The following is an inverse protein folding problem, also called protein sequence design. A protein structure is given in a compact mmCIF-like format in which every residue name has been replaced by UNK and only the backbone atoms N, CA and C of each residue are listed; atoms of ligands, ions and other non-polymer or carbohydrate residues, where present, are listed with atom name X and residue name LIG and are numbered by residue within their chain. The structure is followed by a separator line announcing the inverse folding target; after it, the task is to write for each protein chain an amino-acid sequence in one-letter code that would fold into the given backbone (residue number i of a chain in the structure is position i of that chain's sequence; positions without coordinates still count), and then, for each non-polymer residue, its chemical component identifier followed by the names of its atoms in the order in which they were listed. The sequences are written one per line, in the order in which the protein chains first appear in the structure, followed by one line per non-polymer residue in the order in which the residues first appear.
data_IF_471248688262
#
_entry.id   IF_471248688262
#
_cell.length_a   1.000
_cell.length_b   1.000
_cell.length_c   1.000
_cell.angle_alpha   90.00
_cell.angle_beta   90.00
_cell.angle_gamma   90.00
#
_symmetry.space_group_name_H-M   'P 1'
#
loop_
_entity.id
_entity.type
_entity.pdbx_description
1 polymer ?
#
# COMPACT_ATOMS: atom_id res chain seq x y z
N UNK A 1 -62.59 12.56 21.19
CA UNK A 1 -61.54 13.07 21.24
C UNK A 1 -60.49 11.87 21.95
N UNK A 2 -60.14 10.78 21.38
CA UNK A 2 -59.52 10.22 21.81
C UNK A 2 -58.72 8.83 21.08
N UNK A 3 -58.74 9.29 20.19
CA UNK A 3 -57.78 8.45 19.34
C UNK A 3 -56.31 9.09 18.54
N UNK A 4 -56.44 10.00 18.72
CA UNK A 4 -55.11 10.70 17.90
C UNK A 4 -53.69 11.32 18.84
N UNK A 5 -53.65 10.86 20.18
CA UNK A 5 -51.98 10.61 20.74
C UNK A 5 -51.34 9.66 20.95
N UNK A 6 -50.97 8.67 20.26
CA UNK A 6 -49.91 7.64 20.36
C UNK A 6 -48.90 7.30 19.17
N UNK A 7 -48.60 8.44 18.80
CA UNK A 7 -47.81 8.29 17.52
C UNK A 7 -46.49 9.16 18.04
N UNK A 8 -46.17 8.97 19.52
CA UNK A 8 -45.16 9.35 19.79
C UNK A 8 -43.76 8.44 20.85
N UNK A 9 -43.03 7.57 20.37
CA UNK A 9 -42.52 6.55 21.35
C UNK A 9 -41.76 5.49 20.11
N UNK A 10 -41.11 5.94 19.24
CA UNK A 10 -40.88 4.28 18.70
C UNK A 10 -38.76 4.83 18.17
N UNK A 11 -38.17 5.30 18.67
CA UNK A 11 -37.10 5.71 18.71
C UNK A 11 -36.60 3.56 19.19
N UNK A 12 -37.08 3.04 18.22
CA UNK A 12 -36.57 1.38 18.34
C UNK A 12 -35.52 1.21 18.18
N UNK A 13 -34.21 1.04 19.26
CA UNK A 13 -33.17 0.10 19.08
C UNK A 13 -32.30 -0.20 18.30
N UNK A 14 -30.77 0.13 18.08
CA UNK A 14 -29.68 -0.59 16.98
C UNK A 14 -30.23 -2.06 17.53
N UNK A 15 -30.34 -2.74 16.45
CA UNK A 15 -30.84 -4.63 16.65
C UNK A 15 -29.02 -5.03 17.75
N UNK A 16 -29.93 -5.84 18.84
CA UNK A 16 -28.98 -5.97 19.78
C UNK A 16 -27.23 -6.53 19.25
N UNK A 17 -25.93 -6.31 19.49
CA UNK A 17 -25.12 -6.62 18.86
C UNK A 17 -25.54 -8.45 18.79
N UNK A 18 -25.41 -8.96 17.62
CA UNK A 18 -25.36 -10.18 17.00
C UNK A 18 -24.39 -11.05 17.86
N UNK A 19 -24.53 -11.61 18.58
CA UNK A 19 -23.51 -12.67 18.86
C UNK A 19 -22.90 -13.71 17.53
N UNK A 20 -23.32 -12.84 16.39
CA UNK A 20 -22.44 -13.58 15.27
C UNK A 20 -21.12 -13.80 15.52
N UNK A 21 -20.49 -14.77 14.34
CA UNK A 21 -19.31 -14.81 14.67
C UNK A 21 -18.76 -14.11 13.89
N UNK A 22 -18.04 -12.63 14.79
CA UNK A 22 -17.44 -11.78 13.99
C UNK A 22 -16.19 -12.08 13.46
N UNK A 23 -15.09 -11.70 12.27
CA UNK A 23 -13.93 -12.00 12.46
C UNK A 23 -13.11 -11.16 12.88
N UNK A 24 -12.00 -12.01 13.64
CA UNK A 24 -11.31 -10.97 14.75
C UNK A 24 -9.77 -10.77 13.52
N UNK A 25 -10.05 -9.29 14.30
CA UNK A 25 -8.28 -9.00 13.91
C UNK A 25 -7.06 -9.75 13.64
N UNK A 26 -7.02 -10.49 15.10
CA UNK A 26 -5.64 -11.40 14.94
C UNK A 26 -5.40 -12.85 13.94
N UNK A 27 -6.54 -12.49 12.87
CA UNK A 27 -5.40 -13.41 12.03
C UNK A 27 -4.19 -13.44 11.04
N UNK A 28 -3.93 -14.13 11.40
CA UNK A 28 -2.33 -14.38 10.86
C UNK A 28 -2.05 -15.38 9.49
N UNK A 29 -1.50 -14.94 8.72
CA UNK A 29 -1.01 -15.80 7.88
C UNK A 29 0.79 -16.01 7.53
N UNK A 30 0.92 -17.46 8.02
CA UNK A 30 2.17 -17.91 8.09
C UNK A 30 2.62 -18.74 6.61
N UNK A 31 3.50 -17.71 5.98
CA UNK A 31 3.84 -17.80 4.61
C UNK A 31 5.30 -18.65 4.87
N UNK A 32 5.83 -19.83 3.93
CA UNK A 32 6.84 -20.73 4.22
C UNK A 32 7.69 -20.09 3.19
N UNK A 33 9.15 -20.32 3.70
CA UNK A 33 10.30 -19.41 3.06
C UNK A 33 10.21 -19.87 1.15
N UNK A 34 9.95 -21.06 1.41
CA UNK A 34 9.76 -21.74 0.47
C UNK A 34 8.99 -21.56 -0.96
N UNK A 35 7.48 -20.72 -0.37
CA UNK A 35 6.60 -20.08 -0.69
C UNK A 35 6.96 -18.98 -1.19
N UNK A 36 7.48 -18.16 -0.46
CA UNK A 36 7.89 -16.93 -0.85
C UNK A 36 9.08 -16.67 -2.18
N UNK A 37 9.85 -17.41 -1.64
CA UNK A 37 11.00 -17.20 -2.90
C UNK A 37 10.22 -17.65 -4.08
N UNK A 38 9.77 -18.95 -4.29
CA UNK A 38 8.44 -18.62 -5.43
C UNK A 38 8.07 -17.67 -6.23
N UNK A 39 7.14 -16.77 -5.41
CA UNK A 39 6.81 -15.91 -5.44
C UNK A 39 7.34 -14.74 -6.08
N UNK A 40 8.39 -14.26 -5.18
CA UNK A 40 8.86 -13.11 -6.20
C UNK A 40 10.23 -13.92 -7.38
N UNK A 41 10.90 -15.56 -7.52
CA UNK A 41 11.05 -15.52 -8.89
C UNK A 41 9.97 -15.45 -9.62
N UNK A 42 8.74 -16.01 -9.58
CA UNK A 42 7.74 -15.76 -10.68
C UNK A 42 7.34 -14.34 -10.71
N UNK A 43 6.70 -13.44 -9.59
CA UNK A 43 6.43 -12.39 -10.12
C UNK A 43 7.47 -11.38 -10.98
N UNK A 44 8.56 -11.73 -10.12
CA UNK A 44 10.22 -11.30 -11.42
C UNK A 44 10.65 -11.66 -12.72
N UNK A 45 10.16 -12.49 -12.88
CA UNK A 45 9.86 -13.05 -14.19
C UNK A 45 9.01 -12.70 -14.70
N UNK A 46 7.88 -12.25 -14.48
CA UNK A 46 6.36 -11.85 -15.34
C UNK A 46 6.51 -10.05 -15.37
N UNK A 47 7.40 -9.49 -15.18
CA UNK A 47 8.06 -7.81 -15.21
C UNK A 47 7.64 -7.96 -16.85
N UNK A 48 7.38 -7.26 -17.53
CA UNK A 48 6.30 -5.90 -17.20
C UNK A 48 4.61 -6.69 -16.81
N UNK A 49 4.49 -7.70 -16.66
CA UNK A 49 3.09 -8.08 -16.77
C UNK A 49 3.03 -8.21 -15.15
N UNK A 50 1.77 -8.42 -14.81
CA UNK A 50 0.75 -8.99 -13.25
C UNK A 50 1.06 -10.04 -13.96
N UNK A 51 1.19 -11.28 -12.89
CA UNK A 51 1.69 -12.95 -12.80
C UNK A 51 0.73 -13.24 -11.65
N UNK A 52 -0.08 -14.36 -12.09
CA UNK A 52 -0.95 -14.93 -10.75
C UNK A 52 -0.30 -16.44 -10.36
N UNK A 53 -0.48 -16.88 -9.49
CA UNK A 53 -0.60 -18.44 -8.65
C UNK A 53 -1.81 -18.59 -7.80
N UNK A 54 -1.71 -19.73 -7.47
CA UNK A 54 -2.58 -20.70 -6.10
C UNK A 54 -1.29 -20.66 -4.75
N UNK A 55 -2.08 -20.85 -3.93
CA UNK A 55 -1.55 -20.61 -2.90
C UNK A 55 -1.58 -22.05 -2.05
N UNK A 56 -0.98 -23.03 -2.17
CA UNK A 56 -1.46 -24.23 -1.28
C UNK A 56 -0.89 -24.54 0.08
N UNK A 57 -2.06 -25.06 0.98
CA UNK A 57 -1.45 -25.07 2.62
C UNK A 57 -2.87 -25.63 3.59
N UNK A 58 -2.52 -25.04 4.61
CA UNK A 58 -4.24 -25.76 5.49
C UNK A 58 -4.25 -24.94 6.59
N UNK A 59 -5.56 -24.75 6.79
CA UNK A 59 -6.14 -24.09 7.86
C UNK A 59 -5.79 -24.79 9.02
N UNK A 60 -5.49 -24.22 10.39
CA UNK A 60 -4.86 -24.55 11.25
C UNK A 60 -5.76 -24.56 12.21
N UNK A 61 -6.30 -23.32 12.61
CA UNK A 61 -7.53 -22.83 13.59
C UNK A 61 -7.93 -21.54 12.51
N UNK A 62 -8.76 -20.93 13.44
CA UNK A 62 -10.01 -19.92 12.90
C UNK A 62 -9.14 -18.50 12.59
N UNK A 63 -7.77 -18.79 13.26
CA UNK A 63 -7.16 -17.17 13.19
C UNK A 63 -6.02 -17.87 12.51
N UNK A 64 -5.49 -19.04 12.02
CA UNK A 64 -4.18 -19.10 11.02
C UNK A 64 -3.97 -19.77 9.75
N UNK A 65 -3.61 -18.78 9.12
CA UNK A 65 -3.79 -19.44 7.58
C UNK A 65 -2.06 -20.09 7.31
N UNK A 66 -2.09 -21.20 6.88
CA UNK A 66 -0.27 -21.78 7.16
C UNK A 66 -0.52 -22.12 5.60
N UNK A 67 0.37 -21.45 4.60
CA UNK A 67 1.02 -21.18 3.14
C UNK A 67 2.32 -22.32 3.16
N UNK A 68 2.33 -23.48 2.22
CA UNK A 68 2.93 -24.20 3.12
C UNK A 68 3.88 -24.20 1.14
N UNK A 69 3.14 -24.14 0.41
CA UNK A 69 3.66 -23.87 -0.69
C UNK A 69 3.14 -22.90 -2.00
N UNK A 70 3.73 -23.07 -3.27
CA UNK A 70 2.81 -22.33 -4.45
C UNK A 70 3.12 -22.62 -5.53
N UNK A 71 1.95 -22.62 -6.79
CA UNK A 71 2.37 -23.12 -7.94
C UNK A 71 1.71 -21.68 -8.87
N UNK A 72 2.55 -21.41 -9.53
CA UNK A 72 2.34 -20.31 -11.04
C UNK A 72 1.35 -20.68 -11.92
N UNK A 73 0.06 -19.93 -12.19
CA UNK A 73 -0.22 -20.17 -13.07
C UNK A 73 -0.28 -20.30 -14.50
N UNK A 74 -0.04 -20.23 -15.60
CA UNK A 74 -0.03 -20.12 -17.02
C UNK A 74 -1.15 -18.61 -17.08
N UNK A 75 -0.25 -17.84 -17.81
CA UNK A 75 -1.38 -16.50 -17.93
C UNK A 75 -1.98 -16.98 -19.20
N UNK A 76 -2.78 -16.76 -19.60
CA UNK A 76 -4.24 -16.49 -20.61
C UNK A 76 -3.97 -14.96 -20.88
N UNK A 77 -2.92 -14.60 -22.08
CA UNK A 77 -2.88 -13.14 -21.89
C UNK A 77 -3.61 -12.23 -22.35
N UNK A 78 -4.05 -11.35 -22.15
CA UNK A 78 -4.32 -9.66 -22.28
C UNK A 78 -4.17 -9.24 -21.84
N UNK A 79 -2.98 -8.46 -21.92
CA UNK A 79 -2.48 -7.13 -21.34
C UNK A 79 -2.10 -6.43 -20.13
N UNK A 80 -3.45 -6.33 -19.16
CA UNK A 80 -3.56 -5.65 -18.14
C UNK A 80 -4.48 -6.36 -16.76
N UNK A 81 -4.87 -7.77 -17.18
CA UNK A 81 -5.91 -8.68 -16.12
C UNK A 81 -5.37 -9.80 -16.29
N UNK A 82 -5.43 -10.59 -15.26
CA UNK A 82 -4.85 -11.94 -15.01
C UNK A 82 -6.69 -12.71 -15.33
N UNK A 83 -6.93 -13.58 -16.52
CA UNK A 83 -8.17 -13.77 -16.81
C UNK A 83 -8.13 -15.36 -16.45
N UNK A 84 -9.10 -15.56 -15.38
CA UNK A 84 -9.64 -17.51 -15.50
C UNK A 84 -8.45 -18.10 -14.95
N UNK A 85 -8.59 -18.07 -13.75
CA UNK A 85 -7.87 -19.49 -13.10
C UNK A 85 -8.50 -20.83 -13.93
N UNK A 86 -7.44 -21.37 -15.02
CA UNK A 86 -7.86 -22.39 -15.89
C UNK A 86 -8.41 -23.17 -14.95
N UNK A 87 -9.96 -24.09 -14.79
CA UNK A 87 -9.67 -25.53 -13.86
C UNK A 87 -9.30 -26.48 -14.61
N UNK A 88 -8.78 -26.97 -15.49
CA UNK A 88 -7.85 -28.12 -16.03
C UNK A 88 -6.99 -27.89 -15.76
N UNK A 89 -6.30 -27.02 -15.73
CA UNK A 89 -4.88 -26.89 -15.56
C UNK A 89 -4.66 -27.18 -13.84
N UNK A 90 -5.78 -26.02 -13.03
CA UNK A 90 -5.74 -26.61 -11.48
C UNK A 90 -5.63 -27.83 -11.37
N UNK A 91 -6.84 -28.57 -11.66
CA UNK A 91 -7.24 -29.85 -10.84
C UNK A 91 -6.54 -30.84 -11.52
N UNK A 92 -5.44 -30.47 -12.82
CA UNK A 92 -4.42 -31.40 -12.98
C UNK A 92 -3.04 -31.85 -12.22
N UNK A 93 -2.83 -30.44 -11.81
CA UNK A 93 -1.40 -29.98 -11.12
C UNK A 93 -1.59 -30.75 -9.26
N UNK A 94 -2.99 -30.57 -8.84
CA UNK A 94 -3.14 -30.67 -7.35
C UNK A 94 -3.22 -32.24 -7.99
N UNK A 95 -3.92 -32.62 -8.53
CA UNK A 95 -3.84 -34.29 -8.96
C UNK A 95 -2.17 -34.61 -8.70
N UNK A 96 -1.30 -34.27 -9.79
CA UNK A 96 0.07 -34.26 -9.83
C UNK A 96 1.19 -34.15 -8.04
N UNK A 97 0.31 -33.01 -7.53
CA UNK A 97 0.91 -32.80 -6.11
C UNK A 97 0.62 -34.05 -5.07
N UNK A 98 -0.66 -33.79 -5.08
CA UNK A 98 -0.99 -35.83 -4.41
C UNK A 98 -0.30 -37.01 -4.68
N UNK A 99 0.07 -36.75 -5.75
CA UNK A 99 1.53 -38.42 -6.29
C UNK A 99 2.48 -37.78 -5.57
N UNK A 100 3.10 -37.02 -5.32
CA UNK A 100 4.48 -36.61 -5.07
C UNK A 100 4.30 -36.24 -3.09
N UNK A 101 3.25 -36.56 -3.01
CA UNK A 101 3.24 -36.63 -1.77
C UNK A 101 2.45 -35.37 -0.79
N UNK A 102 1.89 -34.63 -1.59
CA UNK A 102 1.76 -32.57 -0.96
C UNK A 102 0.00 -33.42 -0.91
N UNK A 103 -0.61 -33.20 -0.09
CA UNK A 103 -2.13 -33.39 -0.30
C UNK A 103 -2.52 -31.93 -0.09
N UNK A 104 -1.73 -31.38 0.11
CA UNK A 104 -2.33 -29.68 0.74
C UNK A 104 -3.49 -29.18 -0.47
N UNK A 105 -4.61 -28.24 0.26
CA UNK A 105 -5.67 -27.36 -0.44
C UNK A 105 -5.24 -25.97 -1.11
N UNK A 106 -6.02 -25.84 -1.75
CA UNK A 106 -6.13 -24.25 -1.87
C UNK A 106 -6.36 -23.32 -1.13
N UNK A 107 -5.66 -22.68 -0.58
CA UNK A 107 -5.93 -21.77 0.64
C UNK A 107 -6.21 -20.12 0.38
N UNK A 108 -5.89 -19.69 -1.05
CA UNK A 108 -6.10 -18.62 -1.44
C UNK A 108 -5.19 -18.48 -2.70
N UNK A 109 -4.56 -17.05 -3.38
CA UNK A 109 -4.41 -16.91 -4.57
C UNK A 109 -3.06 -15.67 -3.94
N UNK A 110 -2.31 -15.82 -5.21
CA UNK A 110 -1.05 -14.72 -5.05
C UNK A 110 -0.84 -13.84 -6.67
N UNK A 111 -0.79 -12.48 -6.51
CA UNK A 111 -0.23 -11.68 -7.93
C UNK A 111 0.64 -10.95 -7.38
N UNK A 112 1.48 -10.57 -8.51
CA UNK A 112 2.29 -9.24 -8.59
C UNK A 112 1.84 -7.98 -8.94
N UNK A 113 1.61 -6.63 -8.67
CA UNK A 113 1.99 -5.46 -8.80
C UNK A 113 3.34 -5.05 -8.92
N UNK A 114 3.75 -5.24 -10.16
CA UNK A 114 5.37 -4.13 -10.06
C UNK A 114 5.06 -3.08 -10.52
N UNK A 115 5.97 -2.42 -9.49
CA UNK A 115 6.17 -0.70 -9.17
C UNK A 115 4.56 -0.27 -8.85
N UNK A 116 3.76 -0.31 -8.66
CA UNK A 116 2.87 0.32 -8.36
C UNK A 116 2.34 -0.12 -6.43
N UNK A 117 3.22 -0.87 -5.95
CA UNK A 117 2.89 -1.08 -4.42
C UNK A 117 1.35 -2.07 -4.16
N UNK A 118 1.38 -2.48 -3.15
CA UNK A 118 0.47 -3.73 -2.49
C UNK A 118 -1.08 -3.09 -2.39
N UNK A 119 -1.90 -3.21 -3.38
CA UNK A 119 -3.69 -2.80 -3.50
C UNK A 119 -4.54 -3.81 -4.29
N UNK A 120 -5.27 -4.02 -4.22
CA UNK A 120 -6.30 -4.98 -4.62
C UNK A 120 -7.15 -3.77 -5.54
N UNK A 121 -7.20 -3.97 -7.34
CA UNK A 121 -7.82 -3.51 -8.18
C UNK A 121 -9.23 -3.90 -8.20
N UNK A 122 -10.24 -3.04 -8.93
CA UNK A 122 -11.12 -3.80 -9.67
C UNK A 122 -11.60 -4.64 -9.47
N UNK A 123 -10.53 -5.61 -10.31
CA UNK A 123 -10.50 -6.61 -11.30
C UNK A 123 -10.40 -7.74 -10.26
N UNK A 124 -9.23 -7.62 -9.22
CA UNK A 124 -8.59 -8.27 -8.13
C UNK A 124 -9.70 -8.57 -7.30
N UNK A 125 -10.91 -7.37 -7.31
CA UNK A 125 -11.58 -7.47 -6.04
C UNK A 125 -12.64 -8.82 -6.35
N UNK A 126 -13.30 -8.37 -7.92
CA UNK A 126 -13.92 -9.94 -8.48
C UNK A 126 -13.53 -10.63 -8.72
N UNK A 127 -12.30 -11.01 -8.92
CA UNK A 127 -11.51 -11.79 -8.35
C UNK A 127 -11.37 -13.02 -7.27
N UNK A 128 -10.84 -12.22 -6.20
CA UNK A 128 -11.13 -12.57 -4.51
C UNK A 128 -12.52 -13.02 -4.51
N UNK A 129 -13.86 -11.86 -5.02
CA UNK A 129 -14.91 -12.07 -4.42
C UNK A 129 -15.39 -14.00 -4.73
N UNK A 130 -14.78 -14.34 -6.26
CA UNK A 130 -15.23 -15.48 -6.64
C UNK A 130 -14.22 -16.28 -5.49
N UNK A 131 -13.48 -16.56 -5.44
CA UNK A 131 -12.49 -17.14 -4.74
C UNK A 131 -12.95 -17.86 -3.13
N UNK A 132 -13.80 -16.49 -2.57
CA UNK A 132 -14.14 -16.36 -1.15
C UNK A 132 -15.74 -17.31 -1.26
N UNK A 133 -16.01 -17.35 -2.39
CA UNK A 133 -17.59 -18.18 -2.60
C UNK A 133 -17.04 -19.66 -2.52
N UNK A 134 -16.10 -20.03 -3.21
CA UNK A 134 -15.44 -21.25 -2.63
C UNK A 134 -15.13 -21.41 -2.00
N UNK A 135 -13.91 -20.87 -0.84
CA UNK A 135 -13.73 -20.84 0.75
C UNK A 135 -13.66 -19.04 1.26
N UNK A 136 -14.46 -19.52 2.10
CA UNK A 136 -14.93 -18.17 2.67
C UNK A 136 -13.62 -17.35 3.47
N UNK A 137 -12.36 -18.12 3.41
CA UNK A 137 -11.41 -18.01 4.18
C UNK A 137 -9.90 -18.08 2.99
N UNK A 138 -10.55 -18.14 1.76
CA UNK A 138 -9.39 -17.22 0.78
C UNK A 138 -8.17 -15.93 1.15
N UNK A 139 -7.65 -15.97 0.81
CA UNK A 139 -7.14 -14.89 1.21
C UNK A 139 -6.21 -14.69 -0.01
N UNK A 140 -6.06 -13.31 -0.47
CA UNK A 140 -5.23 -12.91 -1.59
C UNK A 140 -4.15 -11.66 -1.01
N UNK A 141 -2.59 -12.61 -1.89
CA UNK A 141 -1.62 -11.93 -1.42
C UNK A 141 -1.03 -11.31 -2.41
N UNK A 142 -0.40 -9.65 -2.67
CA UNK A 142 -0.10 -9.31 -3.45
C UNK A 142 0.92 -8.74 -3.21
N UNK A 143 1.95 -9.17 -4.22
CA UNK A 143 3.84 -9.10 -4.14
C UNK A 143 4.42 -7.74 -5.00
N UNK A 144 4.96 -6.91 -4.95
CA UNK A 144 5.99 -5.75 -5.46
C UNK A 144 7.24 -6.53 -6.10
N UNK A 145 8.02 -7.57 -7.10
CA UNK A 145 8.66 -7.90 -7.59
C UNK A 145 9.88 -6.54 -7.29
N UNK A 146 9.42 -5.38 -8.10
CA UNK A 146 10.00 -3.93 -8.13
C UNK A 146 10.58 -3.58 -7.11
N UNK A 147 9.82 -2.81 -6.04
CA UNK A 147 9.83 -2.22 -4.91
C UNK A 147 10.57 -3.58 -3.42
N UNK A 148 10.77 -4.54 -3.91
CA UNK A 148 10.97 -5.60 -3.56
C UNK A 148 12.72 -5.41 -3.86
N UNK A 149 13.25 -4.56 -2.66
CA UNK A 149 14.96 -4.72 -2.63
C UNK A 149 16.05 -5.82 -1.63
N UNK A 150 16.74 -5.94 -1.77
CA UNK A 150 17.91 -6.59 -0.65
C UNK A 150 17.34 -6.31 0.12
N UNK A 151 16.66 -7.10 1.37
CA UNK A 151 16.67 -6.58 2.86
C UNK A 151 14.98 -6.06 3.32
N UNK A 152 14.10 -5.83 2.34
CA UNK A 152 12.67 -5.49 2.20
C UNK A 152 11.61 -6.05 1.25
N UNK A 153 10.75 -6.95 1.90
CA UNK A 153 10.00 -7.47 0.57
C UNK A 153 8.80 -6.57 0.94
N UNK A 154 8.51 -6.14 -0.54
CA UNK A 154 7.29 -5.66 0.02
C UNK A 154 5.99 -6.43 -0.98
N UNK A 155 5.15 -7.26 0.35
CA UNK A 155 4.18 -7.85 0.81
C UNK A 155 2.98 -7.93 1.45
N UNK A 156 1.72 -7.52 0.80
CA UNK A 156 0.65 -7.51 1.72
C UNK A 156 -0.43 -8.87 1.35
N UNK A 157 -1.34 -8.62 2.34
CA UNK A 157 -2.02 -9.82 2.20
C UNK A 157 -3.50 -9.09 2.53
N UNK A 158 -4.43 -9.65 1.68
CA UNK A 158 -5.81 -8.97 1.60
C UNK A 158 -7.17 -10.04 2.05
N UNK A 159 -7.92 -9.35 2.39
CA UNK A 159 -9.11 -10.03 2.72
C UNK A 159 -10.76 -9.32 2.34
N UNK A 160 -11.46 -9.43 1.41
CA UNK A 160 -12.63 -8.59 0.96
C UNK A 160 -13.15 -8.29 2.51
N UNK A 161 -13.77 -7.07 2.56
CA UNK A 161 -14.79 -7.24 3.64
C UNK A 161 -16.56 -7.19 3.24
N UNK A 162 -17.37 -7.27 3.60
CA UNK A 162 -19.13 -8.03 3.23
C UNK A 162 -19.62 -6.42 3.04
N UNK A 163 -19.32 -5.91 2.13
CA UNK A 163 -19.93 -4.21 2.25
C UNK A 163 -21.37 -4.24 2.61
N UNK A 164 -22.03 -5.15 2.83
CA UNK A 164 -23.33 -4.77 3.62
C UNK A 164 -23.33 -4.44 5.10
N UNK A 165 -22.10 -5.33 5.50
CA UNK A 165 -21.04 -4.98 7.11
C UNK A 165 -21.20 -3.52 7.03
N UNK A 166 -20.56 -2.46 6.59
CA UNK A 166 -20.13 -0.98 6.15
C UNK A 166 -21.15 -0.60 6.32
N UNK A 167 -22.59 -1.01 5.40
CA UNK A 167 -23.85 -0.18 4.78
C UNK A 167 -24.43 0.01 6.57
N UNK A 168 -24.71 -0.93 7.44
CA UNK A 168 -25.11 -1.52 8.06
C UNK A 168 -23.94 -0.32 9.71
N UNK A 169 -23.47 -0.08 9.76
CA UNK A 169 -22.38 0.88 9.84
C UNK A 169 -21.48 -0.08 11.05
N UNK A 170 -21.49 -1.23 11.00
CA UNK A 170 -20.78 -2.46 12.34
C UNK A 170 -19.53 -2.46 11.86
N UNK A 171 -18.74 -1.96 12.57
CA UNK A 171 -16.98 -2.06 12.20
C UNK A 171 -17.06 -3.64 11.73
N UNK A 172 -16.22 -3.94 10.53
CA UNK A 172 -16.15 -5.32 10.26
C UNK A 172 -15.16 -6.50 10.24
N UNK A 173 -13.97 -5.64 12.29
CA UNK A 173 -13.50 -6.58 12.87
C UNK A 173 -13.38 -6.04 13.83
N UNK A 174 -13.32 -7.24 14.54
CA UNK A 174 -13.36 -6.90 15.97
C UNK A 174 -12.06 -6.67 16.59
N UNK A 175 -11.74 -5.49 16.99
CA UNK A 175 -10.51 -5.69 17.51
C UNK A 175 -10.16 -5.79 18.73
N UNK A 176 -9.55 -7.22 18.95
CA UNK A 176 -9.64 -7.72 20.33
C UNK A 176 -7.96 -7.84 21.03
N UNK A 177 -7.13 -7.46 19.71
CA UNK A 177 -5.49 -7.74 19.46
C UNK A 177 -4.67 -6.60 19.16
N UNK A 178 -3.48 -6.24 20.00
CA UNK A 178 -2.88 -5.27 19.33
C UNK A 178 -1.48 -5.72 18.25
N UNK A 179 -1.67 -6.81 17.81
CA UNK A 179 -0.34 -7.03 17.45
C UNK A 179 -0.78 -6.95 15.80
N UNK A 180 -0.56 -5.88 15.28
CA UNK A 180 -0.82 -5.85 13.90
C UNK A 180 0.20 -4.20 13.28
N UNK A 181 0.74 -3.92 12.09
CA UNK A 181 0.44 -2.74 12.22
C UNK A 181 -0.71 -2.69 11.02
N UNK A 182 -1.68 -2.60 11.72
CA UNK A 182 -3.13 -2.42 10.81
C UNK A 182 -2.88 -1.12 9.98
N UNK A 183 -2.70 -0.87 9.02
CA UNK A 183 -3.28 0.37 8.57
C UNK A 183 -4.74 0.46 7.67
N UNK A 184 -5.35 1.65 8.54
CA UNK A 184 -7.02 1.49 8.80
C UNK A 184 -7.33 1.66 6.85
N UNK A 185 -7.97 0.91 6.40
CA UNK A 185 -8.69 1.17 5.11
C UNK A 185 -8.96 2.02 4.94
N UNK A 186 -8.32 3.37 4.47
CA UNK A 186 -8.33 4.60 3.93
C UNK A 186 -8.21 4.99 2.42
N UNK A 187 -9.57 6.14 2.26
CA UNK A 187 -9.68 6.36 0.65
C UNK A 187 -8.30 7.10 0.11
N UNK A 188 -6.64 6.66 0.61
CA UNK A 188 -5.64 6.93 0.39
C UNK A 188 -4.58 6.05 -0.04
N UNK A 189 -5.23 4.76 -0.29
CA UNK A 189 -5.38 3.58 -1.06
C UNK A 189 -5.42 4.12 -2.62
N UNK A 190 -6.45 4.63 -2.68
CA UNK A 190 -6.70 4.82 -4.04
C UNK A 190 -5.62 6.43 -4.49
N UNK A 191 -4.93 6.77 -3.37
CA UNK A 191 -4.45 8.18 -3.74
C UNK A 191 -2.81 7.41 -3.84
N UNK A 192 -2.58 6.17 -3.81
CA UNK A 192 -1.25 5.49 -4.02
C UNK A 192 -1.36 5.98 -6.20
N UNK A 193 -2.96 5.69 -6.59
CA UNK A 193 -2.45 6.02 -7.87
C UNK A 193 -1.79 6.88 -8.61
N UNK A 194 -1.58 7.87 -7.50
CA UNK A 194 -0.89 8.87 -8.53
C UNK A 194 0.33 8.94 -7.48
N UNK A 195 0.99 8.40 -7.01
CA UNK A 195 2.23 8.18 -6.61
C UNK A 195 3.50 8.81 -7.97
N UNK A 196 3.98 9.58 -7.48
CA UNK A 196 5.21 9.91 -9.09
C UNK A 196 6.18 8.42 -8.84
N UNK A 197 5.78 7.26 -10.09
CA UNK A 197 6.76 6.75 -10.28
C UNK A 197 7.88 6.27 -10.39
N UNK A 198 8.83 5.58 -9.95
CA UNK A 198 10.30 5.58 -9.69
C UNK A 198 11.03 5.92 -11.13
N UNK A 199 10.21 5.48 -12.43
CA UNK A 199 10.46 6.30 -13.49
C UNK A 199 10.36 8.09 -14.14
N UNK A 200 9.52 8.30 -13.00
CA UNK A 200 9.57 9.35 -13.18
C UNK A 200 11.19 10.20 -12.95
N UNK A 201 11.97 9.61 -12.43
CA UNK A 201 13.99 9.72 -12.19
C UNK A 201 14.14 9.34 -13.29
N UNK A 202 13.86 9.11 -14.45
CA UNK A 202 14.55 8.38 -15.64
C UNK A 202 14.09 9.05 -16.81
N UNK A 203 12.60 9.78 -16.66
CA UNK A 203 12.54 10.64 -17.23
C UNK A 203 13.08 11.87 -17.89
N UNK A 204 13.45 12.32 -18.80
CA UNK A 204 14.20 13.25 -19.01
C UNK A 204 13.81 14.83 -18.57
N UNK A 205 13.80 15.58 -18.00
CA UNK A 205 13.46 16.56 -17.86
C UNK A 205 13.49 17.62 -18.92
N UNK A 206 12.32 18.21 -19.66
CA UNK A 206 12.93 19.33 -20.40
C UNK A 206 13.77 20.29 -20.36
N UNK A 207 15.09 19.96 -21.12
CA UNK A 207 16.67 20.89 -20.75
C UNK A 207 16.12 22.61 -21.12
N UNK A 208 15.11 22.76 -21.52
CA UNK A 208 15.39 24.87 -21.68
C UNK A 208 14.42 24.54 -20.42
N UNK A 209 13.49 24.51 -19.95
CA UNK A 209 12.75 24.54 -18.58
C UNK A 209 13.48 24.37 -17.36
N UNK A 210 14.13 23.40 -17.56
CA UNK A 210 15.47 23.04 -15.82
C UNK A 210 16.53 23.99 -15.90
N UNK A 211 17.27 24.50 -17.40
CA UNK A 211 17.81 25.68 -17.44
C UNK A 211 17.60 27.21 -17.17
N UNK A 212 16.28 27.64 -17.37
CA UNK A 212 15.44 28.30 -17.05
C UNK A 212 15.18 28.58 -15.67
N UNK A 213 14.83 27.34 -14.91
CA UNK A 213 14.88 27.40 -13.71
C UNK A 213 16.07 27.44 -12.95
N UNK A 214 17.28 26.84 -13.49
CA UNK A 214 18.85 27.39 -12.89
C UNK A 214 19.05 28.66 -13.34
N UNK A 215 18.71 29.06 -13.85
CA UNK A 215 19.38 30.55 -14.22
C UNK A 215 18.18 31.11 -12.89
N UNK A 216 16.91 31.53 -13.13
CA UNK A 216 16.24 31.89 -11.86
C UNK A 216 16.49 31.66 -10.45
N UNK A 217 16.76 30.72 -10.47
CA UNK A 217 17.30 29.99 -8.40
C UNK A 217 18.82 30.84 -8.34
N UNK A 218 19.32 30.93 -9.24
CA UNK A 218 21.37 31.54 -9.34
C UNK A 218 20.84 33.08 -9.24
N UNK A 219 19.89 33.72 -9.79
CA UNK A 219 19.67 35.21 -9.82
C UNK A 219 19.08 35.14 -8.73
N UNK A 220 17.88 34.54 -7.86
CA UNK A 220 17.21 34.57 -6.32
C UNK A 220 18.93 34.21 -5.66
N UNK A 221 19.27 33.74 -5.68
CA UNK A 221 20.88 33.42 -4.65
C UNK A 221 21.40 34.70 -4.77
N UNK A 222 22.18 35.36 -5.81
CA UNK A 222 22.90 36.49 -5.70
C UNK A 222 22.34 37.57 -4.97
N UNK A 223 20.70 37.31 -5.41
CA UNK A 223 20.38 38.68 -4.24
C UNK A 223 20.02 37.91 -3.00
N UNK A 224 19.88 36.62 -2.38
CA UNK A 224 20.24 36.43 -1.19
C UNK A 224 21.63 36.99 -0.57
N UNK A 225 22.26 36.43 -1.47
CA UNK A 225 24.23 36.65 -1.08
C UNK A 225 24.37 38.18 -0.93
N UNK A 226 23.62 39.15 -1.34
CA UNK A 226 23.60 40.49 -1.28
C UNK A 226 23.38 40.82 -0.26
N UNK A 227 21.87 40.29 0.06
CA UNK A 227 20.82 40.67 1.02
C UNK A 227 21.80 40.17 2.54
N UNK A 228 22.51 39.49 2.29
CA UNK A 228 23.29 38.51 3.83
C UNK A 228 24.62 39.52 3.65
N UNK A 229 25.29 39.95 2.63
CA UNK A 229 26.46 40.59 2.87
C UNK A 229 26.00 42.28 3.64
N UNK A 230 25.06 42.54 3.21
CA UNK A 230 24.22 43.50 3.94
C UNK A 230 23.92 43.62 5.05
N UNK A 231 23.22 42.26 5.74
CA UNK A 231 23.16 42.36 6.89
C UNK A 231 23.95 42.21 7.92
N UNK A 232 25.52 41.48 6.95
CA UNK A 232 26.24 41.55 8.19
C UNK A 232 27.14 43.18 8.69
N UNK A 233 26.88 43.82 7.69
CA UNK A 233 27.88 44.87 7.77
C UNK A 233 26.82 45.78 8.86
N UNK A 234 25.59 45.28 8.63
CA UNK A 234 24.66 46.13 9.04
C UNK A 234 24.90 45.67 10.74
N UNK A 235 24.93 44.16 11.07
CA UNK A 235 25.14 43.52 12.24
C UNK A 235 26.40 44.22 13.01
N UNK A 236 27.50 44.45 12.43
CA UNK A 236 28.86 44.97 12.58
C UNK A 236 28.61 46.60 13.46
N UNK A 237 27.36 47.18 12.89
CA UNK A 237 27.22 48.57 13.51
C UNK A 237 26.10 48.40 14.56
N UNK A 238 25.55 47.57 14.91
CA UNK A 238 24.46 47.60 15.77
C UNK A 238 24.69 46.33 17.28
N UNK A 239 24.46 46.78 18.69
CA UNK A 239 24.72 46.27 19.84
C UNK A 239 23.44 44.84 19.32
N UNK A 240 24.07 43.65 20.66
CA UNK A 240 23.52 42.42 20.35
C UNK A 240 21.80 42.72 20.54
N UNK A 241 21.44 43.71 21.36
CA UNK A 241 20.14 43.26 21.73
C UNK A 241 19.24 43.90 20.70
N UNK A 242 19.62 44.98 19.90
CA UNK A 242 19.28 45.82 18.93
C UNK A 242 19.11 43.90 17.86
N UNK A 243 20.02 43.65 17.72
CA UNK A 243 19.78 42.70 16.27
C UNK A 243 18.84 41.85 17.05
N UNK A 244 18.93 41.60 18.51
CA UNK A 244 17.50 40.67 18.97
C UNK A 244 16.33 41.15 18.66
N UNK A 245 15.68 41.94 18.66
CA UNK A 245 14.34 42.30 18.54
C UNK A 245 14.52 43.34 16.66
N UNK A 246 14.96 43.39 15.90
CA UNK A 246 15.10 43.48 14.35
C UNK A 246 14.73 41.96 13.99
N UNK A 247 15.30 40.70 14.46
CA UNK A 247 15.65 39.52 13.68
C UNK A 247 14.10 38.82 13.96
N UNK A 248 13.43 39.41 14.78
CA UNK A 248 11.55 39.08 15.31
C UNK A 248 10.84 38.70 14.00
N UNK A 249 10.47 37.92 13.64
CA UNK A 249 9.61 37.82 12.49
C UNK A 249 10.39 37.90 11.29
N UNK A 250 11.37 38.00 10.84
CA UNK A 250 12.33 37.79 9.70
C UNK A 250 12.47 36.17 9.22
N UNK A 251 12.32 35.37 8.33
CA UNK A 251 13.40 34.31 8.45
C UNK A 251 15.24 35.17 8.16
N UNK A 252 15.78 34.28 9.18
CA UNK A 252 17.14 34.90 9.07
C UNK A 252 17.76 34.42 7.42
N UNK A 253 18.08 35.52 6.64
CA UNK A 253 19.28 35.47 5.65
C UNK A 253 20.05 33.95 5.65
N UNK A 254 20.53 34.03 6.93
CA UNK A 254 21.42 32.88 7.22
C UNK A 254 21.15 31.68 7.14
N UNK A 255 19.50 31.57 7.69
CA UNK A 255 19.12 30.31 7.92
C UNK A 255 18.34 29.63 6.29
N UNK A 256 18.16 30.68 5.31
CA UNK A 256 17.79 30.48 4.15
C UNK A 256 19.06 30.38 3.04
N UNK A 257 20.33 30.55 3.53
CA UNK A 257 21.50 30.08 2.84
C UNK A 257 21.81 28.68 3.46
N UNK A 258 21.50 28.32 4.76
CA UNK A 258 22.40 27.33 5.13
C UNK A 258 20.82 26.03 4.54
N UNK A 259 19.87 26.14 4.69
CA UNK A 259 18.76 25.66 3.98
C UNK A 259 18.90 24.94 2.48
N UNK A 260 19.97 26.16 1.94
CA UNK A 260 20.21 26.34 0.12
C UNK A 260 21.64 24.89 0.74
N UNK A 261 22.28 25.89 0.76
CA UNK A 261 23.31 24.89 0.76
C UNK A 261 23.35 23.29 1.07
N UNK A 262 22.72 23.46 2.48
CA UNK A 262 22.33 21.60 2.23
C UNK A 262 21.50 21.46 1.39
N UNK A 263 20.78 21.59 0.42
CA UNK A 263 20.00 21.28 -0.80
C UNK A 263 20.69 20.80 -2.19
N UNK A 264 21.88 21.47 -1.90
CA UNK A 264 23.66 21.67 -3.29
C UNK A 264 23.97 20.73 -3.21
N UNK A 265 24.82 20.53 -1.97
CA UNK A 265 25.35 19.26 -2.24
C UNK A 265 24.47 18.01 -1.80
N UNK A 266 23.13 17.81 -1.49
CA UNK A 266 23.00 16.46 -1.85
C UNK A 266 22.26 15.85 -3.04
N UNK A 267 22.28 17.09 -3.80
CA UNK A 267 22.34 17.15 -5.38
C UNK A 267 23.19 16.74 -6.36
N UNK A 268 23.88 16.82 -6.16
CA UNK A 268 25.38 16.99 -6.73
C UNK A 268 26.08 15.30 -6.91
N UNK A 269 25.33 14.24 -6.42
CA UNK A 269 25.44 13.07 -6.83
C UNK A 269 25.09 12.13 -7.30
#
# INVERSE_FOLDING_TARGET
MDRLLRLGGGLGQAPPPSDGPVVDTAEQVYISSLALLKMLKHGRAGVPMEVMGLMLGEFVDDYTVRVIDVFAMPQSGTGVSVEAVDPVFQAKMLDMLKQTGRPEMVVGWYHSHPGFGCWLSGVDINTQQSFEALSERAVAVVVDPIQSVKGKVVIDAFRLINPNMMVLGQEPRQTTSNLGHLTKPSIQMLLNLHKKSWTDGLTLQDYDQHCQVNETTVAEMLELAKAYNKSLEDEEKMTPEQLAIKNVGKQASAQQEKAFWVFFFNYSY
#
